data_IF_207258303480
#
_entry.id   IF_207258303480
#
_cell.length_a   1.000
_cell.length_b   1.000
_cell.length_c   1.000
_cell.angle_alpha   90.00
_cell.angle_beta   90.00
_cell.angle_gamma   90.00
#
_symmetry.space_group_name_H-M   'P 1'
#
loop_
_entity.id
_entity.type
_entity.pdbx_description
1 polymer ?
#
# COMPACT_ATOMS: atom_id res chain seq x y z
N UNK A 1 -47.91 16.36 28.21
CA UNK A 1 -47.86 15.79 26.63
C UNK A 1 -46.63 16.96 26.05
N UNK A 2 -45.70 15.73 25.96
CA UNK A 2 -44.34 16.66 25.09
C UNK A 2 -44.35 17.00 23.74
N UNK A 3 -44.50 18.11 23.11
CA UNK A 3 -44.32 18.72 21.50
C UNK A 3 -43.62 17.68 20.94
N UNK A 4 -44.51 17.48 19.15
CA UNK A 4 -43.62 16.58 18.38
C UNK A 4 -42.41 17.19 17.74
N UNK A 5 -41.22 16.22 17.64
CA UNK A 5 -39.85 16.63 17.15
C UNK A 5 -40.10 16.89 15.19
N UNK A 6 -39.49 18.44 14.69
CA UNK A 6 -39.22 18.77 13.84
C UNK A 6 -38.76 17.59 12.57
N UNK A 7 -38.89 17.85 11.10
CA UNK A 7 -38.35 16.87 10.34
C UNK A 7 -36.96 17.06 10.23
N UNK A 8 -35.93 15.69 9.93
CA UNK A 8 -34.97 15.86 10.10
C UNK A 8 -34.70 15.60 8.32
N UNK A 9 -34.16 16.62 7.86
CA UNK A 9 -33.44 17.40 6.76
C UNK A 9 -32.28 16.99 6.92
N UNK A 10 -31.46 16.29 6.74
CA UNK A 10 -30.11 15.86 6.98
C UNK A 10 -29.40 16.42 5.56
N UNK A 11 -28.33 17.51 5.73
CA UNK A 11 -27.41 17.80 4.68
C UNK A 11 -26.28 16.89 4.42
N UNK A 12 -25.98 16.10 5.30
CA UNK A 12 -24.81 15.28 5.55
C UNK A 12 -24.96 14.20 4.38
N UNK A 13 -26.07 13.83 3.99
CA UNK A 13 -25.90 13.06 2.48
C UNK A 13 -25.49 13.42 1.16
N UNK A 14 -25.02 14.66 1.56
CA UNK A 14 -24.28 15.40 0.25
C UNK A 14 -22.79 15.60 0.67
N UNK A 15 -22.56 15.06 1.68
CA UNK A 15 -20.47 15.16 1.98
C UNK A 15 -20.16 13.83 1.82
N UNK A 16 -21.12 12.70 2.12
CA UNK A 16 -20.95 11.04 1.31
C UNK A 16 -20.26 11.21 -0.06
N UNK A 17 -21.58 11.57 -0.43
CA UNK A 17 -21.11 12.21 -2.15
C UNK A 17 -19.93 12.43 -2.71
N UNK A 18 -18.97 14.07 -1.96
CA UNK A 18 -18.37 14.46 -2.69
C UNK A 18 -16.98 13.76 -2.91
N UNK A 19 -16.34 13.20 -1.43
CA UNK A 19 -15.45 12.08 -0.96
C UNK A 19 -15.30 10.73 -2.06
N UNK A 20 -16.76 10.34 -2.32
CA UNK A 20 -16.73 9.23 -3.51
C UNK A 20 -16.85 9.96 -4.96
N UNK A 21 -17.98 10.53 -5.20
CA UNK A 21 -17.68 11.06 -6.34
C UNK A 21 -16.41 11.69 -7.12
N UNK A 22 -15.16 12.13 -6.56
CA UNK A 22 -13.91 12.89 -7.12
C UNK A 22 -13.36 11.53 -7.41
N UNK A 23 -12.97 10.91 -6.24
CA UNK A 23 -12.02 10.17 -5.99
C UNK A 23 -12.16 8.76 -7.04
N UNK A 24 -13.60 8.62 -7.12
CA UNK A 24 -14.17 7.15 -8.28
C UNK A 24 -14.19 7.56 -9.46
N UNK A 25 -13.70 8.84 -9.84
CA UNK A 25 -14.09 9.44 -11.03
C UNK A 25 -12.27 9.25 -11.69
N UNK A 26 -11.66 9.20 -11.03
CA UNK A 26 -9.97 9.06 -11.54
C UNK A 26 -9.23 7.75 -10.67
N UNK A 27 -9.63 7.43 -9.79
CA UNK A 27 -9.83 5.94 -8.73
C UNK A 27 -8.97 4.80 -9.44
N UNK A 28 -9.73 4.66 -10.65
CA UNK A 28 -9.51 3.24 -11.91
C UNK A 28 -7.50 3.31 -12.14
N UNK A 29 -7.11 4.70 -11.98
CA UNK A 29 -5.91 4.89 -12.87
C UNK A 29 -4.87 4.97 -11.94
N UNK A 30 -4.97 5.33 -10.63
CA UNK A 30 -3.79 5.44 -9.31
C UNK A 30 -4.01 4.80 -8.58
N UNK A 31 -5.29 3.71 -8.45
CA UNK A 31 -4.89 2.53 -7.69
C UNK A 31 -4.43 1.19 -8.53
N UNK A 32 -4.62 0.97 -9.76
CA UNK A 32 -3.52 0.61 -10.71
C UNK A 32 -2.37 0.33 -11.02
N UNK A 33 -2.36 2.19 -11.18
CA UNK A 33 -0.74 2.17 -11.36
C UNK A 33 0.24 1.93 -9.94
N UNK A 34 -0.60 1.99 -8.78
CA UNK A 34 0.17 1.70 -7.22
C UNK A 34 0.47 0.32 -7.27
N UNK A 35 -0.83 -0.52 -8.12
CA UNK A 35 -0.52 -2.22 -7.87
C UNK A 35 0.71 -2.32 -8.64
N UNK A 36 0.68 -1.70 -10.09
CA UNK A 36 1.68 -2.21 -11.14
C UNK A 36 3.25 -2.00 -10.87
N UNK A 37 3.50 -0.86 -9.53
CA UNK A 37 5.05 -0.58 -9.56
C UNK A 37 4.93 -1.52 -8.68
N UNK A 38 4.41 -2.06 -7.57
CA UNK A 38 4.22 -3.16 -6.53
C UNK A 38 4.74 -4.58 -7.22
N UNK A 39 3.37 -4.72 -8.13
CA UNK A 39 3.94 -6.13 -9.19
C UNK A 39 5.57 -6.13 -9.83
N UNK A 40 5.65 -4.65 -10.26
CA UNK A 40 6.99 -4.67 -10.67
C UNK A 40 8.07 -4.95 -10.07
N UNK A 41 7.87 -4.36 -8.67
CA UNK A 41 9.00 -4.91 -7.26
C UNK A 41 8.67 -6.50 -7.33
N UNK A 42 7.42 -6.91 -7.06
CA UNK A 42 7.88 -7.90 -6.83
C UNK A 42 8.56 -9.20 -7.91
N UNK A 43 8.05 -8.50 -8.63
CA UNK A 43 8.91 -9.46 -10.69
C UNK A 43 10.52 -9.12 -10.06
N UNK A 44 10.98 -8.21 -9.72
CA UNK A 44 12.51 -7.72 -9.80
C UNK A 44 13.32 -8.32 -8.79
N UNK A 45 12.64 -8.95 -7.38
CA UNK A 45 12.53 -9.58 -6.25
C UNK A 45 12.77 -11.03 -6.59
N UNK A 46 11.96 -11.22 -7.56
CA UNK A 46 11.86 -12.64 -7.74
C UNK A 46 13.51 -13.23 -8.90
N UNK A 47 13.20 -12.01 -10.21
CA UNK A 47 14.37 -12.22 -10.54
C UNK A 47 15.98 -12.72 -10.02
N UNK A 48 16.20 -12.04 -8.79
CA UNK A 48 17.37 -11.78 -8.22
C UNK A 48 16.73 -13.07 -7.53
N UNK A 49 15.94 -13.98 -7.22
CA UNK A 49 15.68 -15.19 -6.34
C UNK A 49 16.03 -16.13 -7.27
N UNK A 50 15.60 -16.31 -8.52
CA UNK A 50 15.56 -17.04 -9.82
C UNK A 50 17.32 -17.26 -10.14
N UNK A 51 18.00 -16.06 -10.01
CA UNK A 51 19.69 -16.14 -10.22
C UNK A 51 20.65 -15.18 -9.14
N UNK A 52 20.18 -15.84 -7.90
CA UNK A 52 20.75 -16.01 -6.89
C UNK A 52 22.37 -16.29 -6.43
N UNK A 53 22.61 -17.20 -7.24
CA UNK A 53 24.08 -17.67 -7.09
C UNK A 53 25.06 -16.86 -8.07
N UNK A 54 24.36 -16.05 -9.27
CA UNK A 54 25.38 -15.06 -9.54
C UNK A 54 24.50 -13.66 -9.41
N UNK A 55 24.25 -13.71 -8.15
CA UNK A 55 23.87 -12.31 -7.84
C UNK A 55 25.09 -11.53 -7.89
N UNK A 56 25.00 -10.07 -8.52
CA UNK A 56 25.71 -8.89 -8.29
C UNK A 56 25.11 -8.08 -6.90
N UNK A 57 26.08 -7.68 -6.41
CA UNK A 57 25.57 -6.70 -4.87
C UNK A 57 25.09 -5.88 -5.13
N UNK A 58 25.07 -4.69 -6.07
CA UNK A 58 24.70 -3.35 -6.58
C UNK A 58 23.52 -3.73 -7.23
N UNK A 59 23.03 -4.95 -7.73
CA UNK A 59 21.51 -5.49 -8.42
C UNK A 59 20.40 -5.57 -6.97
N UNK A 60 20.98 -6.43 -6.19
CA UNK A 60 20.45 -6.66 -5.21
C UNK A 60 20.18 -4.92 -4.38
N UNK A 61 20.95 -3.81 -4.27
CA UNK A 61 20.78 -2.46 -3.79
C UNK A 61 19.96 -2.16 -4.18
N UNK A 62 19.89 -2.05 -5.82
CA UNK A 62 18.98 -1.25 -6.57
C UNK A 62 17.80 -1.52 -6.56
N UNK A 63 17.63 -2.90 -6.63
CA UNK A 63 16.33 -4.01 -6.54
C UNK A 63 15.59 -3.28 -4.96
N UNK A 64 16.32 -3.50 -3.71
CA UNK A 64 15.83 -3.16 -2.80
C UNK A 64 15.49 -1.69 -2.78
N UNK A 65 16.29 -0.80 -3.37
CA UNK A 65 16.05 0.77 -3.53
C UNK A 65 14.65 1.02 -4.07
N UNK A 66 14.58 -0.12 -4.67
CA UNK A 66 13.00 0.49 -5.80
C UNK A 66 12.03 -0.14 -4.90
N UNK A 67 12.31 -0.99 -4.25
CA UNK A 67 10.99 -1.45 -3.18
C UNK A 67 11.26 -0.54 -2.48
N UNK A 68 12.11 -0.15 -1.27
CA UNK A 68 11.59 0.93 -0.55
C UNK A 68 10.97 2.00 -0.75
N UNK A 69 11.51 2.54 -2.00
CA UNK A 69 10.84 4.05 -2.69
C UNK A 69 9.30 4.03 -3.22
N UNK A 70 9.15 2.80 -3.17
CA UNK A 70 7.22 2.71 -3.37
C UNK A 70 6.87 2.34 -1.71
N UNK A 71 7.70 1.92 -0.76
CA UNK A 71 7.29 1.81 0.71
C UNK A 71 6.67 3.20 0.92
N UNK A 72 8.01 3.91 0.71
CA UNK A 72 7.85 5.42 1.61
C UNK A 72 6.53 6.51 0.93
N UNK A 73 6.49 6.14 -0.29
CA UNK A 73 4.90 6.34 -0.83
C UNK A 73 4.33 6.13 -0.17
N UNK A 74 3.85 4.98 -0.14
CA UNK A 74 2.54 4.33 0.50
C UNK A 74 2.61 4.79 2.57
N UNK A 75 3.90 5.14 2.64
CA UNK A 75 3.83 5.16 4.17
C UNK A 75 3.79 6.70 4.72
N UNK A 76 4.24 7.65 3.41
CA UNK A 76 4.00 9.13 3.43
C UNK A 76 2.83 9.22 2.95
N UNK A 77 1.83 8.49 2.19
CA UNK A 77 0.33 8.73 2.05
C UNK A 77 -0.24 8.40 3.63
N UNK A 78 0.07 7.24 4.38
CA UNK A 78 -0.76 7.12 5.55
C UNK A 78 -0.28 8.65 6.50
N UNK A 79 0.68 8.93 6.42
CA UNK A 79 1.27 10.31 7.56
C UNK A 79 0.28 11.21 7.37
N UNK A 80 0.12 11.80 6.24
CA UNK A 80 -0.18 12.87 5.03
C UNK A 80 -1.71 13.00 5.54
N UNK A 81 -2.19 11.61 5.65
CA UNK A 81 -4.11 11.49 6.11
C UNK A 81 -4.34 10.93 7.04
N UNK A 82 -3.87 12.12 8.16
CA UNK A 82 -4.34 11.54 9.67
C UNK A 82 -6.43 11.92 9.43
N UNK A 83 -6.70 10.87 9.17
CA UNK A 83 -8.13 10.00 9.53
C UNK A 83 -8.71 10.83 10.95
N UNK A 84 -9.74 11.79 10.63
CA UNK A 84 -10.63 11.75 11.42
C UNK A 84 -11.71 11.00 11.42
N UNK A 85 -11.98 10.16 12.30
CA UNK A 85 -13.04 9.05 12.50
C UNK A 85 -13.30 6.98 11.26
N UNK A 86 -11.76 7.64 10.56
CA UNK A 86 -11.65 6.13 10.26
C UNK A 86 -11.40 5.25 11.17
N UNK A 87 -11.53 3.89 10.99
CA UNK A 87 -10.84 2.97 12.16
C UNK A 87 -9.31 3.38 11.58
N UNK A 88 -8.55 3.60 12.91
CA UNK A 88 -7.20 3.58 13.21
C UNK A 88 -6.31 3.12 12.45
N UNK A 89 -7.04 1.48 12.23
CA UNK A 89 -6.88 -0.13 12.11
C UNK A 89 -5.81 0.23 10.51
N UNK A 90 -6.77 0.61 9.45
CA UNK A 90 -6.11 1.03 8.36
C UNK A 90 -4.41 1.27 8.17
N UNK A 91 -4.61 2.68 8.30
CA UNK A 91 -3.51 3.41 8.55
C UNK A 91 -2.27 3.06 9.45
N UNK A 92 -2.43 2.16 11.00
CA UNK A 92 -1.54 1.74 11.62
C UNK A 92 -1.51 0.47 10.85
N UNK A 93 -1.86 -0.29 9.66
CA UNK A 93 -1.54 -1.66 9.79
C UNK A 93 -0.79 -0.92 8.40
N UNK A 94 -0.71 0.06 6.92
CA UNK A 94 0.00 0.45 6.39
C UNK A 94 1.70 1.12 6.73
N UNK A 95 1.65 1.54 7.98
CA UNK A 95 2.67 2.09 8.53
C UNK A 95 3.26 0.80 9.27
N UNK A 96 2.49 -0.22 9.72
CA UNK A 96 3.32 -1.18 10.15
C UNK A 96 3.91 -1.89 9.07
N UNK A 97 2.98 -2.59 8.02
CA UNK A 97 4.06 -3.24 7.20
C UNK A 97 5.03 -2.41 6.45
N UNK A 98 4.81 -1.34 6.19
CA UNK A 98 6.03 -0.04 6.15
C UNK A 98 7.54 -0.52 6.38
N UNK A 99 6.99 -0.49 8.09
CA UNK A 99 8.38 -0.39 9.31
C UNK A 99 9.19 -1.97 8.78
N UNK A 100 8.12 -2.70 8.66
CA UNK A 100 8.55 -4.26 8.39
C UNK A 100 9.41 -4.10 7.56
N UNK A 101 8.95 -3.94 6.28
CA UNK A 101 9.50 -3.80 5.11
C UNK A 101 10.85 -3.40 5.18
N UNK A 102 10.73 -1.98 5.65
CA UNK A 102 12.26 -1.63 5.74
C UNK A 102 13.28 -2.16 6.69
N UNK A 103 12.76 -2.55 7.77
CA UNK A 103 13.83 -3.76 8.51
C UNK A 103 13.79 -4.96 7.79
N UNK A 104 13.25 -5.41 6.86
CA UNK A 104 13.55 -6.40 6.65
C UNK A 104 14.48 -6.35 5.32
N UNK A 105 14.28 -5.48 4.48
CA UNK A 105 15.62 -4.48 3.30
C UNK A 105 16.78 -4.42 4.31
N UNK A 106 16.81 -4.08 5.27
CA UNK A 106 18.38 -3.82 6.25
C UNK A 106 19.12 -4.95 7.01
N UNK A 107 18.02 -6.22 7.18
CA UNK A 107 18.42 -7.39 7.61
C UNK A 107 19.08 -8.21 6.21
N UNK A 108 18.54 -8.13 4.83
CA UNK A 108 18.61 -8.40 3.75
C UNK A 108 20.18 -7.83 3.44
N UNK A 109 20.81 -6.35 3.33
CA UNK A 109 21.49 -6.05 2.66
C UNK A 109 22.88 -6.20 4.00
N UNK A 110 22.84 -6.72 5.24
CA UNK A 110 23.63 -6.75 6.49
C UNK A 110 23.88 -8.08 6.23
N UNK A 111 22.97 -9.18 5.78
CA UNK A 111 22.79 -11.03 5.78
C UNK A 111 22.20 -11.18 4.74
N UNK A 112 22.70 -11.10 3.29
CA UNK A 112 22.00 -11.58 2.14
C UNK A 112 21.43 -12.72 2.39
N UNK A 113 20.05 -13.07 2.10
CA UNK A 113 20.07 -14.51 2.23
C UNK A 113 18.75 -14.89 0.90
N UNK A 114 18.43 -15.65 0.01
CA UNK A 114 17.92 -16.05 -1.24
C UNK A 114 16.34 -15.70 -0.21
N UNK A 115 16.11 -16.53 0.88
CA UNK A 115 14.67 -16.86 1.33
C UNK A 115 14.03 -15.53 2.27
N UNK A 116 15.01 -14.09 2.48
CA UNK A 116 14.45 -13.25 3.18
C UNK A 116 13.81 -12.34 1.97
N UNK A 117 13.81 -12.71 1.03
CA UNK A 117 12.89 -11.54 -0.16
C UNK A 117 11.88 -12.58 -0.58
N UNK A 118 11.59 -13.90 -0.16
CA UNK A 118 10.19 -14.35 -0.41
C UNK A 118 9.47 -13.58 0.47
N UNK A 119 9.09 -13.25 1.63
CA UNK A 119 8.44 -12.20 2.17
C UNK A 119 8.29 -10.73 1.64
N UNK A 120 8.91 -10.03 1.22
CA UNK A 120 9.05 -9.12 0.48
C UNK A 120 8.26 -9.31 -1.01
N UNK A 121 8.28 -10.49 -1.71
CA UNK A 121 7.55 -10.85 -2.90
C UNK A 121 6.37 -10.89 -2.82
N UNK A 122 5.67 -11.58 -1.62
CA UNK A 122 4.22 -11.97 -1.08
C UNK A 122 3.58 -10.76 -0.62
N UNK A 123 3.95 -9.90 -0.12
CA UNK A 123 3.80 -8.72 0.28
C UNK A 123 3.54 -8.08 -0.80
N UNK A 124 4.51 -7.63 -1.81
CA UNK A 124 4.15 -7.07 -3.09
C UNK A 124 2.80 -7.37 -3.56
N UNK A 125 2.79 -8.67 -4.02
CA UNK A 125 1.87 -9.46 -4.48
C UNK A 125 0.52 -9.35 -4.09
N UNK A 126 0.15 -9.36 -2.19
CA UNK A 126 -0.95 -9.54 -1.81
C UNK A 126 -1.29 -8.21 -1.99
N UNK A 127 -1.03 -7.07 -1.70
CA UNK A 127 -1.23 -5.77 -2.05
C UNK A 127 -1.44 -5.23 -3.15
N UNK A 128 -0.87 -5.84 -3.91
CA UNK A 128 -1.50 -5.14 -5.49
C UNK A 128 -2.34 -6.18 -6.09
N UNK A 129 -2.55 -7.32 -6.01
CA UNK A 129 -3.70 -8.42 -6.10
C UNK A 129 -4.95 -7.01 -5.45
N UNK A 130 -4.79 -6.96 -3.73
CA UNK A 130 -6.05 -6.07 -3.24
C UNK A 130 -6.10 -4.96 -4.01
N UNK A 131 -5.11 -3.99 -4.22
CA UNK A 131 -5.65 -2.91 -5.06
C UNK A 131 -6.00 -3.05 -6.15
N UNK A 132 -5.79 -4.10 -7.13
CA UNK A 132 -6.50 -4.55 -8.35
C UNK A 132 -8.04 -4.56 -8.01
N UNK A 133 -8.13 -5.15 -7.18
CA UNK A 133 -9.85 -5.47 -6.76
C UNK A 133 -10.62 -4.32 -6.63
N UNK A 134 -11.76 -4.08 -8.01
CA UNK A 134 -12.65 -3.05 -7.90
C UNK A 134 -13.65 -3.43 -6.39
N UNK A 135 -13.68 -2.44 -5.11
CA UNK A 135 -14.77 -2.40 -4.84
C UNK A 135 -16.22 -2.69 -5.39
N UNK A 136 -16.77 -4.19 -4.85
CA UNK A 136 -18.48 -3.84 -5.23
C UNK A 136 -18.69 -3.21 -4.73
N UNK A 137 -19.68 -2.99 -6.01
CA UNK A 137 -20.62 -1.86 -5.95
C UNK A 137 -21.64 -1.54 -4.78
#
# INVERSE_FOLDING_TARGET
>A
MPPPNPPNNNPYAKAASAYGDNARKHAPDQRELEARVLLKAAHMLGDLQDNWENLHGEALEKTLKYNRQIWMMFYDTALENPEGNRPNDLRSNIINLANFVFKREVEIMTDPQKQKLDVLININKEIAAGLMTKPAE
#
